data_IF_240631245584
#
_entry.id   IF_240631245584
#
_cell.length_a   1.000
_cell.length_b   1.000
_cell.length_c   1.000
_cell.angle_alpha   90.00
_cell.angle_beta   90.00
_cell.angle_gamma   90.00
#
_symmetry.space_group_name_H-M   'P 1'
#
loop_
_entity.id
_entity.type
_entity.pdbx_description
1 polymer ?
#
# COMPACT_ATOMS: atom_id res chain seq x y z
N UNK A 1 3.65 -15.57 9.05
CA UNK A 1 3.42 -15.35 10.02
C UNK A 1 1.88 -15.24 9.82
N UNK A 2 0.58 -14.56 9.26
CA UNK A 2 -0.53 -15.08 9.49
C UNK A 2 -1.04 -16.38 8.92
N UNK A 3 -0.41 -16.93 8.76
CA UNK A 3 -0.93 -18.66 8.25
C UNK A 3 -0.17 -19.44 9.24
N UNK A 4 0.76 -18.88 10.46
CA UNK A 4 1.00 -19.89 11.55
C UNK A 4 0.38 -19.31 12.92
N UNK A 5 -0.14 -17.86 12.76
CA UNK A 5 -0.64 -17.53 14.00
C UNK A 5 -1.91 -16.85 14.07
N UNK A 6 -2.60 -16.65 12.91
CA UNK A 6 -4.20 -16.54 12.59
C UNK A 6 -5.06 -17.10 13.22
N UNK A 7 -5.86 -16.77 14.13
CA UNK A 7 -6.57 -18.17 14.45
C UNK A 7 -8.25 -17.18 14.20
N UNK A 8 -8.76 -18.06 13.48
CA UNK A 8 -10.30 -17.05 12.53
C UNK A 8 -11.18 -17.59 13.70
N UNK A 9 -11.13 -17.49 14.62
CA UNK A 9 -11.99 -17.96 15.63
C UNK A 9 -11.67 -16.74 16.69
N UNK A 10 -10.57 -16.02 16.73
CA UNK A 10 -10.62 -15.00 17.81
C UNK A 10 -10.95 -13.49 17.26
N UNK A 11 -12.26 -13.57 16.24
CA UNK A 11 -12.69 -12.43 15.89
C UNK A 11 -12.05 -11.13 15.50
N UNK A 12 -10.50 -11.06 15.31
CA UNK A 12 -9.90 -10.14 15.21
C UNK A 12 -9.92 -10.36 13.49
N UNK A 13 -10.26 -9.40 12.84
CA UNK A 13 -10.25 -8.96 11.03
C UNK A 13 -9.04 -8.48 10.97
N UNK A 14 -8.46 -9.53 10.30
CA UNK A 14 -7.38 -9.53 9.34
C UNK A 14 -7.21 -9.10 7.83
N UNK A 15 -6.11 -8.26 7.97
CA UNK A 15 -5.34 -7.42 6.75
C UNK A 15 -4.44 -7.81 6.17
N UNK A 16 -4.43 -9.11 5.07
CA UNK A 16 -2.80 -9.32 4.56
C UNK A 16 -2.21 -8.18 4.12
N UNK A 17 -0.79 -8.11 4.35
CA UNK A 17 0.05 -7.54 3.50
C UNK A 17 0.14 -8.31 2.28
N UNK A 18 0.17 -7.86 1.28
CA UNK A 18 0.49 -8.65 -0.35
C UNK A 18 1.92 -8.00 -0.97
N UNK A 19 2.51 -7.36 -0.14
CA UNK A 19 3.92 -7.17 -0.80
C UNK A 19 4.89 -6.87 0.16
N UNK A 20 6.40 -7.00 0.07
CA UNK A 20 7.28 -6.71 1.00
C UNK A 20 8.46 -6.67 0.18
N UNK A 21 9.88 -5.63 1.00
CA UNK A 21 11.27 -5.84 0.78
C UNK A 21 11.93 -5.83 1.62
N UNK A 22 13.43 -5.98 1.28
CA UNK A 22 14.10 -5.41 2.59
C UNK A 22 14.73 -3.71 2.38
N UNK A 23 15.05 -3.36 3.15
CA UNK A 23 16.21 -2.36 3.04
C UNK A 23 17.45 -2.60 2.35
N UNK A 24 18.05 -3.70 1.78
CA UNK A 24 19.47 -4.01 1.49
C UNK A 24 19.30 -4.32 -0.44
N UNK A 25 18.16 -4.13 -0.82
CA UNK A 25 17.86 -4.27 -2.17
C UNK A 25 17.70 -2.92 -2.78
N UNK A 26 18.50 -2.39 -3.82
CA UNK A 26 18.56 -1.23 -4.77
C UNK A 26 18.79 0.08 -4.57
N UNK A 27 19.11 1.23 -5.41
CA UNK A 27 19.16 2.61 -4.74
C UNK A 27 17.56 3.21 -4.98
N UNK A 28 16.69 2.23 -5.59
CA UNK A 28 15.42 2.95 -6.12
C UNK A 28 14.44 1.68 -5.33
N UNK A 29 13.42 1.77 -4.92
CA UNK A 29 12.97 1.25 -4.04
C UNK A 29 11.69 0.55 -4.45
N UNK A 30 11.66 -0.89 -4.76
CA UNK A 30 10.64 -1.94 -5.27
C UNK A 30 9.97 -2.83 -4.29
N UNK A 31 8.72 -2.71 -4.29
CA UNK A 31 8.28 -3.76 -3.45
C UNK A 31 6.97 -4.71 -4.32
N UNK A 32 7.18 -5.81 -4.43
CA UNK A 32 6.36 -6.97 -5.78
C UNK A 32 5.84 -7.36 -5.01
N UNK A 33 4.40 -8.19 -4.91
CA UNK A 33 4.03 -8.94 -4.74
C UNK A 33 4.15 -10.76 -4.40
N UNK A 34 4.38 -10.57 -2.81
CA UNK A 34 4.72 -11.69 -2.45
C UNK A 34 3.32 -13.04 -2.32
N UNK A 35 2.17 -12.19 -1.93
CA UNK A 35 1.27 -13.43 -1.44
C UNK A 35 -0.21 -12.64 -2.58
N UNK A 36 -0.62 -13.69 -2.89
CA UNK A 36 -1.80 -13.63 -3.81
C UNK A 36 -3.20 -13.23 -2.90
N UNK A 37 -4.02 -12.49 -3.77
CA UNK A 37 -5.32 -12.51 -3.13
C UNK A 37 -6.12 -13.37 -2.62
N UNK A 38 -6.14 -14.59 -3.51
CA UNK A 38 -6.96 -15.36 -3.21
C UNK A 38 -6.07 -16.48 -1.83
N UNK A 39 -4.66 -16.13 -1.62
CA UNK A 39 -3.95 -16.47 -0.29
C UNK A 39 -4.49 -16.06 0.85
N UNK A 40 -4.42 -14.67 0.58
CA UNK A 40 -5.23 -13.95 1.59
C UNK A 40 -6.90 -14.47 2.07
N UNK A 41 -7.43 -14.65 0.66
CA UNK A 41 -8.73 -15.04 1.15
C UNK A 41 -9.22 -16.27 1.72
N UNK A 42 -8.03 -17.82 0.99
CA UNK A 42 -8.27 -18.52 2.21
C UNK A 42 -8.08 -18.41 3.60
N UNK A 43 -6.98 -17.75 4.60
CA UNK A 43 -7.03 -17.16 5.27
C UNK A 43 -7.77 -16.62 6.41
N UNK A 44 -9.25 -15.88 5.50
CA UNK A 44 -10.32 -15.16 6.19
C UNK A 44 -9.92 -13.97 6.54
N UNK A 45 -9.10 -13.29 5.50
CA UNK A 45 -8.75 -12.24 5.81
C UNK A 45 -9.89 -10.94 4.98
N UNK A 46 -9.78 -9.97 5.71
CA UNK A 46 -11.67 -8.86 5.81
C UNK A 46 -10.86 -8.36 4.43
N UNK A 47 -9.66 -8.02 3.96
CA UNK A 47 -8.73 -6.90 3.39
C UNK A 47 -7.62 -7.33 3.03
N UNK A 48 -7.17 -6.49 2.15
CA UNK A 48 -5.40 -6.66 1.36
C UNK A 48 -4.81 -5.44 1.59
N UNK A 49 -3.59 -5.77 1.72
CA UNK A 49 -2.46 -4.24 1.73
C UNK A 49 -1.54 -4.21 0.81
N UNK A 50 -0.84 -3.43 0.10
CA UNK A 50 -0.49 -3.23 -1.01
C UNK A 50 0.89 -2.13 -1.02
N UNK A 51 1.78 -2.06 -0.99
CA UNK A 51 2.57 -0.73 -0.81
C UNK A 51 2.83 0.25 -2.07
N UNK A 52 2.81 1.23 -2.69
CA UNK A 52 3.49 1.91 -3.81
C UNK A 52 4.39 2.95 -3.72
N UNK A 53 5.62 3.06 -4.17
CA UNK A 53 6.54 3.91 -3.55
C UNK A 53 6.61 5.22 -4.57
N UNK A 54 5.93 6.15 -4.82
CA UNK A 54 5.77 7.49 -5.20
C UNK A 54 7.19 7.71 -5.31
N UNK A 55 7.47 8.27 -6.40
CA UNK A 55 8.61 9.27 -6.95
C UNK A 55 9.68 7.80 -7.38
N UNK A 56 9.38 6.49 -7.39
CA UNK A 56 10.15 5.78 -7.58
C UNK A 56 10.35 5.23 -9.35
N UNK A 57 11.27 5.09 -9.53
CA UNK A 57 12.02 4.82 -10.90
C UNK A 57 10.72 3.61 -11.55
N UNK A 58 10.38 2.59 -10.45
CA UNK A 58 9.43 1.46 -10.17
C UNK A 58 7.91 1.52 -9.83
N UNK A 59 7.64 2.89 -9.97
CA UNK A 59 6.23 3.38 -9.44
C UNK A 59 5.07 2.99 -10.59
N UNK A 60 5.27 3.50 -11.38
CA UNK A 60 4.68 2.40 -12.73
C UNK A 60 4.20 0.93 -12.65
N UNK A 61 5.24 0.23 -12.31
CA UNK A 61 5.27 -1.31 -12.14
C UNK A 61 4.53 -1.82 -11.09
N UNK A 62 4.76 -0.82 -10.28
CA UNK A 62 3.98 -1.46 -9.09
C UNK A 62 2.26 -0.68 -8.71
N UNK A 63 2.11 0.41 -10.09
CA UNK A 63 0.33 0.46 -10.20
C UNK A 63 0.02 -0.42 -10.54
N UNK A 64 0.37 -0.75 -11.77
CA UNK A 64 -0.21 -2.09 -12.88
C UNK A 64 -0.43 -3.19 -12.09
N UNK A 65 0.35 -3.62 -11.05
CA UNK A 65 0.10 -4.85 -10.04
C UNK A 65 -0.44 -4.98 -9.08
N UNK A 66 -0.85 -3.02 -8.30
CA UNK A 66 -1.81 -3.01 -7.29
C UNK A 66 -3.31 -2.85 -8.30
N UNK A 67 -3.59 -2.57 -9.07
CA UNK A 67 -5.03 -2.52 -10.41
C UNK A 67 -5.40 -3.92 -10.32
N UNK A 68 -4.32 -4.73 -10.42
CA UNK A 68 -4.73 -6.51 -10.67
C UNK A 68 -4.97 -6.94 -9.58
N UNK A 69 -4.64 -6.50 -8.40
CA UNK A 69 -4.57 -7.09 -6.91
C UNK A 69 -5.84 -6.43 -6.29
N UNK A 70 -6.18 -4.53 -6.91
CA UNK A 70 -7.31 -4.31 -6.48
C UNK A 70 -8.50 -4.73 -7.04
N UNK A 71 -8.81 -5.17 -8.37
CA UNK A 71 -9.70 -5.99 -9.32
C UNK A 71 -9.85 -6.82 -8.85
N UNK A 72 -9.06 -8.06 -8.28
CA UNK A 72 -9.40 -9.54 -7.74
C UNK A 72 -9.56 -9.46 -6.20
N UNK A 73 -9.46 -8.27 -5.55
CA UNK A 73 -9.92 -8.12 -4.47
C UNK A 73 -11.28 -8.11 -3.91
N UNK A 74 -11.66 -6.91 -4.69
CA UNK A 74 -13.32 -6.39 -5.05
C UNK A 74 -14.16 -7.24 -5.39
N UNK A 75 -13.54 -7.98 -6.37
CA UNK A 75 -14.73 -9.22 -7.25
C UNK A 75 -14.99 -9.82 -5.70
N UNK A 76 -13.90 -10.16 -4.71
CA UNK A 76 -14.03 -10.80 -3.96
C UNK A 76 -15.17 -10.12 -2.78
N UNK A 77 -15.51 -8.79 -3.01
CA UNK A 77 -16.12 -8.07 -1.38
C UNK A 77 -14.90 -7.94 -0.48
N UNK A 78 -13.57 -7.95 -0.82
CA UNK A 78 -12.18 -7.57 0.76
C UNK A 78 -12.20 -6.43 0.20
N UNK A 79 -11.48 -5.32 1.03
CA UNK A 79 -11.26 -3.89 1.68
C UNK A 79 -9.98 -4.00 0.61
N UNK A 80 -9.59 -3.32 0.18
CA UNK A 80 -8.02 -2.76 -0.33
C UNK A 80 -7.31 -1.75 -0.18
N UNK A 81 -5.93 -1.22 0.52
CA UNK A 81 -5.09 -0.62 1.52
C UNK A 81 -4.09 -0.01 0.54
N UNK A 82 -3.98 0.66 0.14
CA UNK A 82 -2.73 1.35 -0.71
C UNK A 82 -1.94 1.85 0.36
N UNK A 83 -0.59 1.54 0.77
CA UNK A 83 0.62 2.70 1.27
C UNK A 83 0.77 3.19 0.45
N UNK A 84 0.68 4.90 0.45
CA UNK A 84 1.58 5.38 -0.77
C UNK A 84 2.37 6.42 0.14
N UNK A 85 3.82 5.76 -0.26
CA UNK A 85 4.81 5.94 0.35
C UNK A 85 5.88 6.96 -0.96
N UNK A 86 6.00 8.05 -0.51
CA UNK A 86 7.01 8.93 -1.36
C UNK A 86 8.84 8.21 -0.86
N UNK A 87 9.07 7.93 -2.03
CA UNK A 87 10.51 7.69 -1.59
C UNK A 87 10.90 7.48 -3.28
N UNK A 88 11.83 7.27 -3.55
CA UNK A 88 12.90 7.49 -4.47
C UNK A 88 13.47 8.61 -5.20
N UNK A 89 14.85 8.26 -5.95
CA UNK A 89 15.34 9.67 -6.48
C UNK A 89 14.37 10.57 -6.74
N UNK A 90 13.53 10.55 -7.25
CA UNK A 90 13.05 12.02 -7.31
C UNK A 90 12.11 12.48 -6.34
N UNK A 91 12.06 11.75 -5.47
CA UNK A 91 11.52 12.69 -4.23
C UNK A 91 12.11 12.81 -3.14
N UNK A 92 13.92 12.39 -3.12
CA UNK A 92 14.63 12.21 -2.25
C UNK A 92 14.61 14.05 -1.27
N UNK A 93 14.74 13.63 -0.03
CA UNK A 93 14.57 14.63 0.55
C UNK A 93 13.33 15.72 0.77
N UNK A 94 12.33 15.13 0.07
CA UNK A 94 10.38 15.64 -0.07
C UNK A 94 9.53 14.48 0.15
N UNK A 95 10.15 13.83 0.97
CA UNK A 95 9.24 12.39 1.37
C UNK A 95 7.93 12.76 2.29
N UNK A 96 8.02 13.48 2.91
CA UNK A 96 7.14 14.27 4.00
C UNK A 96 6.91 15.54 3.32
N UNK A 97 7.04 15.77 2.17
CA UNK A 97 6.77 17.20 1.78
C UNK A 97 5.08 17.20 0.78
N UNK A 98 4.03 18.36 1.72
CA UNK A 98 2.99 18.39 1.62
C UNK A 98 2.36 18.01 0.65
N UNK A 99 3.11 18.78 -0.82
CA UNK A 99 2.36 18.43 -2.13
C UNK A 99 2.83 17.51 -2.30
N UNK A 100 3.56 16.63 -2.47
CA UNK A 100 3.92 14.85 -2.35
C UNK A 100 3.31 14.10 -1.88
N UNK A 101 2.82 14.20 -0.49
CA UNK A 101 2.12 13.40 -0.03
C UNK A 101 0.66 13.19 -0.08
N UNK A 102 0.12 14.66 -0.70
CA UNK A 102 -0.79 14.80 -0.88
C UNK A 102 -1.48 14.05 -2.46
N UNK A 103 -0.26 14.15 -3.06
CA UNK A 103 0.07 14.12 -4.40
C UNK A 103 -0.05 12.52 -4.48
N UNK A 104 0.69 11.38 -3.74
CA UNK A 104 0.50 10.15 -3.25
C UNK A 104 -1.06 9.35 -2.75
N UNK A 105 -1.53 10.54 -1.84
CA UNK A 105 -3.02 10.44 -1.68
C UNK A 105 -3.83 10.16 -2.50
N UNK A 106 -3.56 11.54 -3.42
CA UNK A 106 -5.03 11.02 -4.57
C UNK A 106 -4.62 10.28 -6.06
N UNK A 107 -3.32 9.69 -5.76
CA UNK A 107 -2.67 8.38 -6.26
C UNK A 107 -3.65 7.01 -5.91
N UNK A 108 -3.42 7.53 -4.85
CA UNK A 108 -4.39 6.03 -4.20
C UNK A 108 -5.39 5.70 -4.79
N UNK A 109 -6.47 6.76 -3.96
CA UNK A 109 -7.80 7.25 -4.08
C UNK A 109 -7.83 6.89 -5.73
N UNK A 110 -7.29 7.42 -7.47
CA UNK A 110 -7.38 6.91 -8.20
C UNK A 110 -7.51 5.98 -8.80
N UNK A 111 -6.58 4.48 -8.28
CA UNK A 111 -6.25 3.59 -8.28
C UNK A 111 -7.52 2.73 -7.21
N UNK A 112 -8.47 3.50 -6.89
CA UNK A 112 -9.56 2.52 -6.49
C UNK A 112 -9.39 1.68 -5.06
N UNK A 113 -8.19 2.46 -4.02
CA UNK A 113 -8.37 2.07 -3.27
C UNK A 113 -9.20 2.49 -1.93
N UNK A 114 -9.49 1.38 -1.05
CA UNK A 114 -10.85 1.87 0.18
C UNK A 114 -10.26 3.06 1.08
N UNK A 115 -8.93 2.36 1.48
CA UNK A 115 -8.31 3.02 2.67
C UNK A 115 -6.54 3.39 1.70
N UNK A 116 -6.65 4.96 1.95
CA UNK A 116 -5.07 5.32 1.59
C UNK A 116 -4.09 5.50 3.11
N UNK A 117 -2.90 4.71 3.32
CA UNK A 117 -2.17 5.04 3.93
C UNK A 117 -1.12 6.19 3.23
N UNK A 118 -0.88 7.30 4.14
CA UNK A 118 0.75 7.97 3.72
C UNK A 118 1.10 8.71 5.56
N UNK A 119 2.44 8.82 4.61
CA UNK A 119 3.36 9.33 5.74
C UNK A 119 2.45 11.06 6.26
N UNK A 120 3.14 11.15 8.09
CA UNK A 120 2.63 12.60 8.43
C UNK A 120 3.40 13.51 7.46
N UNK A 121 3.37 14.54 7.76
CA UNK A 121 3.82 15.96 6.82
C UNK A 121 4.96 16.93 7.91
N UNK A 122 4.59 16.27 9.26
CA UNK A 122 5.25 16.52 10.73
C UNK A 122 4.20 17.67 11.22
N UNK A 123 3.44 18.28 10.73
CA UNK A 123 2.22 19.17 11.21
C UNK A 123 0.88 19.00 11.23
N UNK A 124 -0.16 19.35 11.88
CA UNK A 124 -1.36 19.28 11.45
C UNK A 124 -1.96 20.06 10.30
N UNK A 125 -1.66 21.56 10.43
CA UNK A 125 -1.56 22.18 9.12
C UNK A 125 -1.39 21.64 8.20
N UNK A 126 -0.07 21.35 7.53
CA UNK A 126 -0.17 20.76 6.20
C UNK A 126 -0.83 19.38 6.51
N UNK A 127 -0.91 18.86 7.15
CA UNK A 127 -1.54 17.14 6.82
C UNK A 127 -3.01 17.63 6.46
N UNK A 128 -3.66 18.42 7.15
CA UNK A 128 -4.86 18.94 6.85
C UNK A 128 -5.41 19.18 5.20
N UNK A 129 -4.72 19.22 4.78
CA UNK A 129 -4.52 19.61 3.09
C UNK A 129 -4.21 18.19 2.59
N UNK A 130 -3.80 16.94 3.41
CA UNK A 130 -3.69 15.89 2.64
C UNK A 130 -4.51 15.16 2.39
N UNK A 131 -5.73 15.13 3.81
CA UNK A 131 -6.59 14.33 4.00
C UNK A 131 -8.76 15.27 4.06
#
# INVERSE_FOLDING_TARGET
MAAKYYQKESGVPLIVKLNGKTSFQGEEPLSLQLCTVEKAAELGAVGVGYTIYVGSENEERMMVEFSKIEDEAHARGMIVIAWMYPRGRKVAGREADRDVVAYGARIGMELNADFVKVPYTGDVESFEWVV
#
